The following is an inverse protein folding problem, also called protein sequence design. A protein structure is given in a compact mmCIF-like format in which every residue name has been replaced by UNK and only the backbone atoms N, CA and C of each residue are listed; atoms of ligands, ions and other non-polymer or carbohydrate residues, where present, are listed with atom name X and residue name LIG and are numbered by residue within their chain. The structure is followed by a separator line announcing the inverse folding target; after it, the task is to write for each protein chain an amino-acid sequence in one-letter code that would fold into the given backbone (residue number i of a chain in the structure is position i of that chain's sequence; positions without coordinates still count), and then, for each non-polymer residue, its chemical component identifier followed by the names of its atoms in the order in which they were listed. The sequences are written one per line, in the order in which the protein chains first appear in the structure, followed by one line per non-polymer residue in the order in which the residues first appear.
data_IF_093509636655
#
_entry.id   IF_093509636655
#
_cell.length_a   1.000
_cell.length_b   1.000
_cell.length_c   1.000
_cell.angle_alpha   90.00
_cell.angle_beta   90.00
_cell.angle_gamma   90.00
#
_symmetry.space_group_name_H-M   'P 1'
#
loop_
_entity.id
_entity.type
_entity.pdbx_description
1 polymer ?
#
# COMPACT_ATOMS: atom_id res chain seq x y z
N UNK A 1 57.06 25.50 -27.54
CA UNK A 1 55.84 26.73 -27.47
C UNK A 1 54.75 26.37 -27.21
N UNK A 2 53.88 26.37 -26.41
CA UNK A 2 52.82 26.44 -26.04
C UNK A 2 51.74 27.12 -27.39
N UNK A 3 51.18 25.85 -27.99
CA UNK A 3 50.10 26.27 -29.02
C UNK A 3 48.85 27.03 -28.52
N UNK A 4 49.37 28.63 -28.63
CA UNK A 4 48.16 29.16 -27.80
C UNK A 4 46.77 29.20 -28.86
N UNK A 5 45.72 28.49 -28.78
CA UNK A 5 44.60 28.77 -29.80
C UNK A 5 43.86 30.13 -29.62
N UNK A 6 44.64 30.75 -30.93
CA UNK A 6 43.73 31.88 -31.55
C UNK A 6 42.39 32.15 -31.37
N UNK A 7 41.96 30.97 -31.45
CA UNK A 7 40.32 31.16 -31.35
C UNK A 7 39.44 31.17 -30.33
N UNK A 8 39.82 31.14 -29.04
CA UNK A 8 39.01 30.66 -27.98
C UNK A 8 38.47 32.23 -27.82
N UNK A 9 37.18 32.61 -27.62
CA UNK A 9 37.02 33.94 -27.09
C UNK A 9 37.83 34.38 -25.77
N UNK A 10 37.94 35.53 -25.46
CA UNK A 10 38.71 36.38 -24.56
C UNK A 10 37.73 37.01 -23.60
N UNK A 11 38.25 37.41 -22.43
CA UNK A 11 37.43 38.61 -21.90
C UNK A 11 36.34 38.52 -21.36
N UNK A 12 35.23 39.50 -21.67
CA UNK A 12 33.76 39.03 -21.30
C UNK A 12 33.14 38.12 -21.95
N UNK A 13 33.50 37.46 -23.22
CA UNK A 13 32.60 36.69 -23.82
C UNK A 13 33.43 34.98 -22.96
N UNK A 14 34.10 35.06 -22.49
CA UNK A 14 34.82 33.67 -21.99
C UNK A 14 34.10 33.67 -20.80
N UNK A 15 34.12 34.48 -20.01
CA UNK A 15 33.42 34.65 -18.70
C UNK A 15 32.23 34.10 -18.75
N UNK A 16 31.41 34.58 -19.34
CA UNK A 16 30.02 34.45 -19.89
C UNK A 16 30.07 32.74 -20.23
N UNK A 17 30.74 32.11 -20.92
CA UNK A 17 30.70 30.60 -21.57
C UNK A 17 31.16 29.87 -19.91
N UNK A 18 32.16 30.36 -19.49
CA UNK A 18 32.87 29.79 -18.25
C UNK A 18 31.71 29.81 -17.21
N UNK A 19 30.61 30.69 -16.97
CA UNK A 19 29.71 30.41 -16.02
C UNK A 19 28.26 29.87 -16.46
N UNK A 20 28.34 29.64 -17.80
CA UNK A 20 27.51 28.97 -18.51
C UNK A 20 27.62 27.32 -18.20
N UNK A 21 28.85 26.93 -18.61
CA UNK A 21 29.50 25.48 -18.14
C UNK A 21 29.39 25.24 -16.74
N UNK A 22 29.68 26.51 -16.09
CA UNK A 22 29.71 26.04 -14.34
C UNK A 22 28.05 25.51 -13.92
N UNK A 23 27.32 26.67 -14.66
CA UNK A 23 25.92 26.26 -14.23
C UNK A 23 25.18 25.23 -15.03
N UNK A 24 25.91 25.01 -15.82
CA UNK A 24 25.19 23.29 -16.71
C UNK A 24 25.63 22.21 -16.02
N UNK A 25 26.98 22.34 -15.52
CA UNK A 25 27.18 21.41 -14.70
C UNK A 25 27.00 20.81 -12.97
N UNK A 26 26.52 22.14 -12.47
CA UNK A 26 26.02 22.18 -11.34
C UNK A 26 24.41 21.26 -11.27
N UNK A 27 23.42 21.85 -12.87
CA UNK A 27 22.67 21.48 -13.02
C UNK A 27 22.57 19.63 -13.43
N UNK A 28 23.49 19.10 -14.34
CA UNK A 28 23.67 18.24 -14.36
C UNK A 28 23.90 16.73 -12.99
N UNK A 29 24.81 17.85 -12.38
CA UNK A 29 24.83 17.22 -10.68
C UNK A 29 23.86 16.89 -9.52
N UNK A 30 23.05 18.30 -10.09
CA UNK A 30 21.54 18.11 -9.25
C UNK A 30 21.00 17.18 -10.07
N UNK A 31 21.02 17.08 -11.38
CA UNK A 31 20.27 15.74 -12.13
C UNK A 31 20.29 14.31 -11.88
N UNK A 32 21.61 14.02 -11.38
CA UNK A 32 22.02 12.78 -11.18
C UNK A 32 21.97 12.56 -9.66
N UNK A 33 21.90 13.48 -8.93
CA UNK A 33 21.58 12.94 -6.98
C UNK A 33 20.05 12.85 -6.90
N UNK A 34 19.17 13.68 -7.64
CA UNK A 34 17.77 13.62 -7.85
C UNK A 34 17.64 12.21 -8.57
N UNK A 35 18.26 11.10 -9.50
CA UNK A 35 18.06 10.11 -10.30
C UNK A 35 18.32 8.88 -9.44
N UNK A 36 19.46 9.27 -8.60
CA UNK A 36 20.02 8.04 -7.48
C UNK A 36 19.28 8.04 -6.80
N UNK A 37 19.21 9.17 -6.20
CA UNK A 37 18.07 8.89 -5.20
C UNK A 37 16.11 8.24 -5.59
N UNK A 38 16.10 8.88 -6.28
CA UNK A 38 14.54 8.37 -7.43
C UNK A 38 14.78 6.97 -7.30
N UNK A 39 16.18 6.48 -7.74
CA UNK A 39 16.14 4.78 -7.87
C UNK A 39 16.13 4.24 -6.75
N UNK A 40 16.80 5.06 -5.27
CA UNK A 40 16.86 3.83 -4.23
C UNK A 40 15.27 4.38 -3.58
N UNK A 41 14.34 5.08 -3.46
CA UNK A 41 13.21 5.25 -3.26
C UNK A 41 12.52 4.42 -4.18
N UNK A 42 12.35 4.10 -5.42
CA UNK A 42 11.54 3.39 -5.95
C UNK A 42 12.23 1.64 -5.70
N UNK A 43 13.62 1.26 -5.43
CA UNK A 43 13.95 0.19 -4.99
C UNK A 43 13.28 -0.44 -3.44
N UNK A 44 13.20 0.63 -2.38
CA UNK A 44 12.78 0.41 -1.36
C UNK A 44 10.59 0.25 -1.62
N UNK A 45 10.55 1.23 -2.50
CA UNK A 45 8.51 0.93 -2.63
C UNK A 45 8.20 -0.18 -3.39
N UNK A 46 9.46 -0.77 -4.42
CA UNK A 46 9.01 -2.23 -4.58
C UNK A 46 9.21 -3.05 -3.96
N UNK A 47 10.34 -3.23 -3.39
CA UNK A 47 10.30 -4.39 -1.92
C UNK A 47 9.12 -4.08 -0.41
N UNK A 48 8.26 -3.06 -0.55
CA UNK A 48 7.19 -2.70 0.68
C UNK A 48 6.12 -3.23 -0.61
N UNK A 49 5.99 -2.81 -1.62
CA UNK A 49 4.96 -3.69 -2.66
C UNK A 49 5.02 -4.75 -2.86
N UNK A 50 5.87 -5.76 -2.50
CA UNK A 50 6.23 -6.77 -2.60
C UNK A 50 5.64 -7.85 -1.41
N UNK A 51 6.15 -7.11 -0.56
CA UNK A 51 5.54 -7.71 0.82
C UNK A 51 4.20 -7.22 1.49
N UNK A 52 3.61 -6.67 0.82
CA UNK A 52 2.22 -5.58 0.83
C UNK A 52 1.48 -7.27 0.16
N UNK A 53 2.03 -7.21 -1.46
CA UNK A 53 1.25 -8.40 -2.20
C UNK A 53 1.20 -9.69 -1.64
N UNK A 54 2.44 -9.86 -1.25
CA UNK A 54 2.66 -11.47 -0.18
C UNK A 54 1.54 -11.39 0.79
N UNK A 55 1.56 -10.79 1.88
CA UNK A 55 0.51 -9.96 2.42
C UNK A 55 -0.97 -10.59 2.56
N UNK A 56 -0.86 -9.69 1.38
CA UNK A 56 -2.47 -10.07 0.32
C UNK A 56 -2.45 -11.04 -0.29
N UNK A 57 -1.84 -11.66 -0.91
CA UNK A 57 -2.14 -13.25 -1.14
C UNK A 57 -2.14 -14.15 -0.22
N UNK A 58 -1.70 -13.96 1.22
CA UNK A 58 -1.94 -15.48 2.16
C UNK A 58 -3.14 -14.54 3.02
N UNK A 59 -3.79 -12.99 2.47
CA UNK A 59 -5.10 -13.00 3.16
C UNK A 59 -6.10 -13.55 2.69
N UNK A 60 -6.01 -13.12 1.02
CA UNK A 60 -6.70 -13.83 -0.02
C UNK A 60 -7.07 -15.82 0.50
N UNK A 61 -6.13 -16.05 1.02
CA UNK A 61 -6.18 -18.01 1.08
C UNK A 61 -7.30 -18.30 2.53
N UNK A 62 -7.23 -16.80 3.62
CA UNK A 62 -8.11 -17.43 4.63
C UNK A 62 -9.40 -17.10 4.06
N UNK A 63 -10.69 -18.33 4.63
CA UNK A 63 -11.73 -18.78 4.31
C UNK A 63 -12.09 -18.19 5.42
N UNK A 64 -13.27 -17.65 5.27
CA UNK A 64 -14.90 -17.52 6.05
C UNK A 64 -15.33 -18.49 6.47
N UNK A 65 -15.51 -19.40 7.49
CA UNK A 65 -16.62 -20.87 8.05
C UNK A 65 -18.04 -20.41 8.22
N UNK A 66 -17.96 -19.62 9.13
CA UNK A 66 -19.30 -19.11 9.73
C UNK A 66 -19.23 -18.02 11.02
N UNK A 67 -20.18 -17.25 11.36
CA UNK A 67 -20.22 -16.57 12.28
C UNK A 67 -21.21 -16.81 13.45
N UNK A 68 -20.47 -17.37 14.58
CA UNK A 68 -21.49 -18.04 15.91
C UNK A 68 -20.71 -17.07 17.29
N UNK A 69 -21.84 -16.96 17.85
CA UNK A 69 -21.30 -16.69 19.70
C UNK A 69 -20.39 -15.15 19.38
N UNK A 70 -20.76 -14.29 18.31
CA UNK A 70 -20.19 -13.01 18.35
C UNK A 70 -18.84 -13.01 17.85
N UNK A 71 -18.44 -14.11 17.60
CA UNK A 71 -16.85 -14.41 16.93
C UNK A 71 -16.94 -14.87 15.48
N UNK A 72 -15.83 -14.33 14.54
CA UNK A 72 -15.85 -15.01 13.03
C UNK A 72 -14.75 -16.24 13.60
N UNK A 73 -15.40 -17.25 12.49
CA UNK A 73 -14.90 -18.22 12.64
C UNK A 73 -14.05 -18.30 11.16
N UNK A 74 -13.09 -18.28 10.93
CA UNK A 74 -11.97 -18.41 9.49
C UNK A 74 -11.12 -19.73 9.80
N UNK A 75 -10.92 -20.28 8.31
CA UNK A 75 -10.05 -20.99 8.29
C UNK A 75 -8.50 -20.76 7.87
N UNK A 76 -7.79 -20.51 8.18
CA UNK A 76 -6.33 -19.87 7.50
C UNK A 76 -5.22 -21.42 7.83
N UNK A 77 -5.00 -21.71 6.35
CA UNK A 77 -4.32 -23.14 5.91
C UNK A 77 -4.63 -24.63 6.60
N UNK A 78 -6.13 -24.51 6.84
CA UNK A 78 -6.74 -25.89 7.61
C UNK A 78 -6.83 -26.09 8.81
N UNK A 79 -6.19 -24.50 9.43
CA UNK A 79 -6.65 -23.86 11.08
C UNK A 79 -7.90 -23.41 11.37
N UNK A 80 -8.81 -23.85 12.09
CA UNK A 80 -10.00 -23.30 12.16
C UNK A 80 -9.96 -22.28 13.35
N UNK A 81 -9.76 -21.60 13.71
CA UNK A 81 -9.41 -19.90 14.75
C UNK A 81 -10.92 -19.29 14.68
N UNK A 82 -10.95 -18.98 15.94
CA UNK A 82 -11.83 -17.54 16.35
C UNK A 82 -11.60 -16.45 16.59
N UNK A 83 -12.02 -15.25 15.39
CA UNK A 83 -11.56 -14.35 15.84
C UNK A 83 -12.85 -13.13 15.98
N UNK A 84 -12.39 -12.10 16.69
CA UNK A 84 -13.10 -10.72 17.24
C UNK A 84 -13.40 -9.99 15.97
N UNK A 85 -14.77 -9.66 15.58
CA UNK A 85 -14.99 -8.67 14.16
C UNK A 85 -14.87 -7.53 14.51
N UNK A 86 -14.24 -6.65 14.16
CA UNK A 86 -14.14 -5.14 14.47
C UNK A 86 -14.79 -4.39 13.53
N UNK A 87 -15.77 -3.40 14.26
CA UNK A 87 -16.82 -2.45 13.26
C UNK A 87 -17.44 -1.62 14.37
N UNK A 88 -17.53 -0.23 13.52
CA UNK A 88 -18.29 0.77 14.70
C UNK A 88 -19.72 0.24 14.74
N UNK A 89 -19.69 -0.10 16.22
CA UNK A 89 -20.84 -0.28 17.15
C UNK A 89 -22.00 0.89 16.69
N UNK A 90 -21.85 2.39 16.70
CA UNK A 90 -22.74 3.26 16.76
C UNK A 90 -23.11 4.11 15.40
N UNK A 91 -22.07 3.14 14.32
CA UNK A 91 -23.09 3.22 12.85
C UNK A 91 -23.64 1.88 12.16
N UNK A 92 -23.47 0.93 12.90
CA UNK A 92 -23.65 -0.45 12.26
C UNK A 92 -25.13 -0.59 12.97
N UNK A 93 -25.92 -0.69 12.19
CA UNK A 93 -27.69 -1.21 12.70
C UNK A 93 -28.22 -1.82 11.92
N UNK A 94 -29.47 -2.87 12.13
CA UNK A 94 -30.43 -3.35 11.31
C UNK A 94 -30.24 -3.05 9.84
N UNK A 95 -30.57 -1.75 9.73
CA UNK A 95 -31.08 -1.51 8.35
C UNK A 95 -30.11 -1.50 7.36
N UNK A 96 -28.85 -1.00 8.16
CA UNK A 96 -27.71 -0.34 6.98
C UNK A 96 -26.32 -1.71 7.06
N UNK A 97 -26.87 -2.68 8.35
CA UNK A 97 -26.24 -3.82 7.89
C UNK A 97 -25.45 -4.22 6.65
N UNK A 98 -26.10 -4.07 5.61
CA UNK A 98 -26.07 -4.46 4.25
C UNK A 98 -24.91 -3.93 3.07
N UNK A 99 -24.68 -2.62 4.20
CA UNK A 99 -23.50 -1.73 3.41
C UNK A 99 -22.27 -0.84 3.93
N UNK A 100 -22.80 -1.52 5.37
CA UNK A 100 -21.31 -1.61 6.73
C UNK A 100 -20.67 -2.88 6.35
N UNK A 101 -21.16 -3.54 6.02
CA UNK A 101 -20.11 -4.87 6.47
C UNK A 101 -18.65 -4.64 5.43
N UNK A 102 -19.20 -4.04 4.05
CA UNK A 102 -17.58 -3.60 3.84
C UNK A 102 -16.69 -3.36 4.71
N UNK A 103 -17.03 -2.70 5.24
CA UNK A 103 -15.94 -1.69 6.35
C UNK A 103 -15.38 -2.43 7.05
N UNK A 104 -16.29 -3.48 7.85
CA UNK A 104 -16.12 -4.96 8.88
C UNK A 104 -14.54 -5.53 8.77
N UNK A 105 -13.77 -5.07 9.92
CA UNK A 105 -12.08 -5.63 9.81
C UNK A 105 -12.05 -7.02 10.80
N UNK A 106 -11.04 -7.71 10.77
CA UNK A 106 -10.59 -8.59 11.31
C UNK A 106 -8.95 -8.91 11.52
N UNK A 107 -8.60 -8.79 12.58
CA UNK A 107 -7.01 -8.59 12.89
C UNK A 107 -6.50 -10.51 12.17
N UNK A 108 -5.54 -10.05 11.43
CA UNK A 108 -5.41 -11.47 10.49
C UNK A 108 -3.25 -10.88 10.69
N UNK A 109 -2.49 -11.69 10.87
CA UNK A 109 -1.36 -11.65 11.04
C UNK A 109 -0.44 -10.38 11.44
N UNK A 110 -1.55 -10.37 12.72
CA UNK A 110 -1.05 -8.66 13.55
C UNK A 110 -1.40 -7.73 12.86
N UNK A 111 -2.18 -7.52 11.46
CA UNK A 111 -2.83 -5.92 11.00
C UNK A 111 -4.32 -6.47 11.43
N UNK A 112 -4.93 -5.16 10.81
CA UNK A 112 -6.49 -4.83 10.48
C UNK A 112 -6.78 -5.33 9.57
N UNK A 113 -7.37 -6.27 9.26
CA UNK A 113 -7.74 -6.26 7.22
C UNK A 113 -9.69 -6.59 6.99
N UNK A 114 -9.92 -6.05 6.05
CA UNK A 114 -11.02 -6.03 5.97
C UNK A 114 -11.61 -7.32 5.43
N UNK A 115 -12.95 -7.32 5.44
CA UNK A 115 -13.57 -8.52 5.65
C UNK A 115 -14.23 -8.82 3.89
N UNK A 116 -13.64 -7.91 2.77
CA UNK A 116 -13.58 -7.81 1.92
C UNK A 116 -12.79 -8.74 1.13
N UNK A 117 -11.98 -8.82 1.49
CA UNK A 117 -10.39 -9.09 1.26
C UNK A 117 -10.24 -10.67 1.48
N UNK A 118 -11.12 -11.22 2.40
CA UNK A 118 -10.98 -12.55 2.06
C UNK A 118 -11.45 -13.32 1.40
N UNK A 119 -11.03 -14.53 0.57
CA UNK A 119 -11.12 -15.33 -0.72
C UNK A 119 -13.01 -15.28 -0.56
N UNK A 120 -13.27 -15.91 0.21
CA UNK A 120 -15.20 -16.71 -0.11
C UNK A 120 -15.70 -15.32 0.55
N UNK A 121 -15.30 -13.59 0.80
CA UNK A 121 -16.17 -13.27 1.53
C UNK A 121 -17.72 -12.78 0.28
N UNK A 122 -17.65 -12.95 -1.07
CA UNK A 122 -18.50 -13.21 -1.72
C UNK A 122 -19.68 -13.65 -1.85
N UNK A 123 -19.33 -15.28 -1.19
CA UNK A 123 -20.12 -16.37 -0.78
C UNK A 123 -21.00 -16.26 0.04
N UNK A 124 -20.20 -16.06 1.25
CA UNK A 124 -20.78 -16.07 2.57
C UNK A 124 -20.94 -14.85 2.91
N UNK A 125 -21.24 -13.37 2.17
CA UNK A 125 -21.70 -12.28 2.83
C UNK A 125 -22.98 -12.33 3.07
N UNK A 126 -23.70 -12.73 2.71
CA UNK A 126 -25.35 -13.48 2.74
C UNK A 126 -25.65 -14.31 3.52
N UNK A 127 -24.95 -15.04 4.07
CA UNK A 127 -24.61 -16.33 5.76
C UNK A 127 -24.39 -15.06 6.77
N UNK A 128 -22.94 -13.82 5.96
CA UNK A 128 -22.97 -12.92 7.52
C UNK A 128 -23.45 -11.94 7.63
N UNK A 129 -24.69 -11.41 6.83
CA UNK A 129 -25.39 -10.51 6.90
C UNK A 129 -26.55 -11.21 7.91
N UNK A 130 -27.01 -12.20 7.73
CA UNK A 130 -28.13 -13.13 8.62
C UNK A 130 -27.62 -12.97 9.94
N UNK A 131 -26.76 -14.04 9.99
CA UNK A 131 -25.83 -13.90 11.67
C UNK A 131 -25.71 -13.00 12.52
N UNK A 132 -25.27 -11.27 11.42
CA UNK A 132 -25.22 -10.61 11.83
C UNK A 132 -26.39 -9.49 12.62
N UNK A 133 -27.57 -9.97 11.56
CA UNK A 133 -28.82 -9.09 11.71
C UNK A 133 -29.41 -9.80 13.28
N UNK A 134 -29.25 -11.07 13.39
CA UNK A 134 -29.84 -11.69 14.68
C UNK A 134 -29.05 -11.18 15.93
N UNK A 135 -27.73 -10.29 15.52
CA UNK A 135 -26.60 -10.25 16.69
C UNK A 135 -26.90 -8.81 17.54
N UNK A 136 -27.32 -8.42 16.20
CA UNK A 136 -27.38 -6.43 16.29
C UNK A 136 -29.08 -6.90 16.84
N UNK A 137 -29.11 -5.98 17.82
CA UNK A 137 -30.60 -5.84 17.89
C UNK A 137 -31.27 -5.00 17.67
#
# INVERSE_FOLDING_TARGET
MEVISKNKPKGKAYSKIKAKRKQTRILQEKAIKQRTENKRINAENRKANLEYREFMDRVAEVQIVEFKKNMLIIDIDGEIEKRALLFDKRKVNKKNIKDEILDFKVKLFGEEVYLRKLGNFAEKKDELIFSLEEFID
#
